data_IF_811904452243
#
_entry.id   IF_811904452243
#
_cell.length_a   1.000
_cell.length_b   1.000
_cell.length_c   1.000
_cell.angle_alpha   90.00
_cell.angle_beta   90.00
_cell.angle_gamma   90.00
#
_symmetry.space_group_name_H-M   'P 1'
#
loop_
_entity.id
_entity.type
_entity.pdbx_description
1 polymer ?
#
# COMPACT_ATOMS: atom_id res chain seq x y z
N UNK A 1 5.72 -25.57 -3.92
CA UNK A 1 4.90 -24.55 -2.66
C UNK A 1 4.59 -23.37 -3.16
N UNK A 2 3.56 -23.43 -2.46
CA UNK A 2 2.50 -22.03 -3.36
C UNK A 2 2.60 -20.80 -2.09
N UNK A 3 3.21 -19.55 -2.72
CA UNK A 3 3.20 -18.46 -2.05
C UNK A 3 2.10 -17.62 -1.60
N UNK A 4 1.66 -17.30 -1.03
CA UNK A 4 0.72 -16.11 -1.06
C UNK A 4 0.85 -14.93 -0.09
N UNK A 5 0.43 -13.71 -0.67
CA UNK A 5 0.82 -12.59 0.18
C UNK A 5 -0.07 -11.91 0.26
N UNK A 6 -0.04 -11.14 1.37
CA UNK A 6 -1.42 -9.61 1.54
C UNK A 6 -0.59 -8.68 1.00
N UNK A 7 -0.84 -7.67 0.00
CA UNK A 7 0.05 -6.80 -0.46
C UNK A 7 -0.72 -5.27 0.35
N UNK A 8 -0.16 -4.41 0.25
CA UNK A 8 -0.62 -3.08 1.25
C UNK A 8 -1.29 -2.66 -0.10
N UNK A 9 -2.23 -2.41 0.26
CA UNK A 9 -3.48 -1.78 -1.15
C UNK A 9 -4.18 -0.77 -0.56
N UNK A 10 -4.21 0.67 -1.58
CA UNK A 10 -5.12 1.98 -1.62
C UNK A 10 -5.57 1.85 -2.65
N UNK A 11 -7.38 1.58 -2.67
CA UNK A 11 -8.03 2.01 -4.01
C UNK A 11 -8.66 2.85 -3.04
N UNK A 12 -9.92 3.23 -4.70
CA UNK A 12 -11.29 4.30 -4.54
C UNK A 12 -11.68 4.15 -5.87
N UNK A 13 -13.06 4.78 -5.81
CA UNK A 13 -13.65 4.45 -7.05
C UNK A 13 -13.48 5.85 -7.75
N UNK A 14 -12.71 6.79 -7.30
CA UNK A 14 -12.65 8.04 -7.89
C UNK A 14 -10.98 8.72 -7.11
N UNK A 15 -10.36 9.28 -8.65
CA UNK A 15 -9.39 10.42 -8.23
C UNK A 15 -8.80 10.78 -6.72
N UNK A 16 -10.17 11.52 -6.66
CA UNK A 16 -10.44 13.01 -4.64
C UNK A 16 -10.62 11.55 -3.94
N UNK A 17 -11.15 10.89 -3.93
CA UNK A 17 -10.84 9.55 -2.61
C UNK A 17 -9.78 8.80 -3.12
N UNK A 18 -8.94 8.50 -3.97
CA UNK A 18 -8.00 7.81 -3.94
C UNK A 18 -6.97 8.93 -3.37
N UNK A 19 -6.56 10.26 -3.29
CA UNK A 19 -5.46 11.26 -2.52
C UNK A 19 -5.90 10.78 -1.22
N UNK A 20 -7.33 10.86 -0.48
CA UNK A 20 -7.43 10.77 0.69
C UNK A 20 -7.01 9.35 0.82
N UNK A 21 -7.19 8.09 0.62
CA UNK A 21 -6.95 7.21 0.74
C UNK A 21 -5.13 6.65 0.60
N UNK A 22 -4.59 7.68 -0.41
CA UNK A 22 -3.12 7.88 -0.45
C UNK A 22 -2.49 7.93 0.45
N UNK A 23 -2.60 9.32 1.14
CA UNK A 23 -2.55 9.94 2.92
C UNK A 23 -2.59 9.17 3.83
N UNK A 24 -3.58 8.64 4.35
CA UNK A 24 -4.18 7.02 5.01
C UNK A 24 -2.85 6.46 4.88
N UNK A 25 -2.60 5.29 3.37
CA UNK A 25 -1.55 4.19 3.07
C UNK A 25 0.07 5.02 3.46
N UNK A 26 -0.02 6.35 3.41
CA UNK A 26 1.51 7.30 3.42
C UNK A 26 1.30 7.05 5.09
N UNK A 27 0.72 7.54 5.49
CA UNK A 27 0.33 7.50 7.77
C UNK A 27 1.36 6.11 7.66
N UNK A 28 0.52 4.97 6.96
CA UNK A 28 0.83 3.80 7.01
C UNK A 28 2.42 2.89 6.99
N UNK A 29 2.40 3.37 5.59
CA UNK A 29 4.10 3.52 5.42
C UNK A 29 5.09 4.29 6.28
N UNK A 30 4.81 5.46 6.83
CA UNK A 30 5.70 6.41 7.63
C UNK A 30 5.66 5.41 9.08
N UNK A 31 4.87 5.02 9.34
CA UNK A 31 4.97 4.17 10.25
C UNK A 31 5.82 2.67 10.45
N UNK A 32 6.05 2.43 8.84
CA UNK A 32 6.92 0.81 8.89
C UNK A 32 8.12 1.60 8.92
N UNK A 33 8.12 2.71 8.05
CA UNK A 33 9.28 3.21 7.82
C UNK A 33 10.20 3.76 9.51
N UNK A 34 9.16 4.31 10.50
CA UNK A 34 10.01 4.43 11.97
C UNK A 34 10.24 3.13 12.84
N UNK A 35 9.67 2.26 12.54
CA UNK A 35 9.45 0.81 12.91
C UNK A 35 11.07 0.36 12.96
N UNK A 36 11.86 -0.19 14.24
CA UNK A 36 13.16 -0.82 13.92
C UNK A 36 13.29 -1.72 13.57
N UNK A 37 12.35 -2.74 13.41
CA UNK A 37 12.48 -3.99 12.76
C UNK A 37 12.31 -4.10 11.02
N UNK A 38 11.93 -3.11 10.46
CA UNK A 38 11.48 -2.24 9.49
C UNK A 38 13.20 -2.10 8.68
N UNK A 39 13.79 -1.25 9.64
CA UNK A 39 14.85 -0.55 8.70
C UNK A 39 15.70 -1.51 7.87
N UNK A 40 15.91 -2.49 7.81
CA UNK A 40 16.78 -3.15 6.73
C UNK A 40 16.19 -3.31 5.30
N UNK A 41 14.72 -3.47 5.43
CA UNK A 41 13.98 -3.39 4.57
C UNK A 41 14.16 -1.85 3.48
N UNK A 42 13.99 -0.98 4.38
CA UNK A 42 14.08 0.73 3.74
C UNK A 42 15.49 0.76 3.19
N UNK A 43 16.62 0.27 4.15
CA UNK A 43 18.05 0.15 3.89
C UNK A 43 18.58 -0.09 2.25
N UNK A 44 17.63 -1.50 2.07
CA UNK A 44 17.74 -2.29 0.53
C UNK A 44 17.28 -1.38 -0.63
N UNK A 45 16.49 -0.63 -0.31
CA UNK A 45 16.15 0.43 -1.35
C UNK A 45 16.86 1.98 -0.80
N UNK A 46 17.92 2.35 -0.11
CA UNK A 46 18.76 3.35 0.33
C UNK A 46 18.19 4.26 0.79
N UNK A 47 16.92 3.96 1.59
CA UNK A 47 16.32 4.79 2.37
C UNK A 47 16.93 4.57 4.44
N UNK A 48 17.79 4.45 4.44
CA UNK A 48 18.80 3.83 5.72
C UNK A 48 18.59 5.48 6.88
N UNK A 49 18.93 6.62 6.47
CA UNK A 49 19.17 7.96 6.91
C UNK A 49 17.82 7.94 6.67
N UNK A 50 16.72 8.59 6.32
CA UNK A 50 14.87 8.45 6.28
C UNK A 50 14.48 7.50 7.37
N UNK A 51 14.96 6.12 7.67
CA UNK A 51 14.19 5.49 8.11
C UNK A 51 14.91 5.35 9.95
N UNK A 52 16.27 6.51 9.91
CA UNK A 52 16.55 6.61 11.17
C UNK A 52 15.97 7.68 11.63
N UNK A 53 15.75 9.17 10.69
CA UNK A 53 14.79 10.23 11.19
C UNK A 53 13.71 10.12 11.52
N UNK A 54 12.93 8.74 11.30
CA UNK A 54 11.98 8.41 11.29
C UNK A 54 11.22 8.04 12.84
N UNK A 55 12.21 6.79 13.15
CA UNK A 55 12.41 6.25 13.97
C UNK A 55 12.85 7.26 15.25
N UNK A 56 13.45 8.68 15.21
CA UNK A 56 13.96 9.57 15.99
C UNK A 56 12.25 10.35 16.20
N UNK A 57 11.62 11.41 15.26
CA UNK A 57 10.28 11.40 15.24
C UNK A 57 9.19 10.52 15.98
N UNK A 58 9.41 9.09 16.25
CA UNK A 58 8.55 8.48 16.64
C UNK A 58 8.48 8.16 18.19
N UNK A 59 10.02 8.09 18.48
CA UNK A 59 10.33 7.94 19.60
C UNK A 59 10.29 9.84 20.69
N UNK A 60 10.06 10.65 20.11
CA UNK A 60 10.02 12.40 20.28
C UNK A 60 8.10 11.74 20.25
N UNK A 61 7.51 10.90 19.88
CA UNK A 61 5.80 11.03 19.97
C UNK A 61 5.44 12.42 19.11
N UNK A 62 6.44 12.65 17.76
CA UNK A 62 6.02 13.49 17.03
C UNK A 62 5.17 12.74 15.59
N UNK A 63 4.12 11.92 15.98
CA UNK A 63 3.50 11.07 14.93
C UNK A 63 2.93 12.13 13.55
N UNK A 64 2.23 12.92 14.17
CA UNK A 64 1.58 14.01 12.91
C UNK A 64 3.14 14.38 11.71
N UNK A 65 4.35 14.46 12.18
CA UNK A 65 5.34 14.43 11.20
C UNK A 65 6.28 13.44 10.29
N UNK A 66 5.87 12.13 10.49
CA UNK A 66 5.85 11.49 9.62
C UNK A 66 5.47 11.14 8.15
N UNK A 67 4.09 11.41 8.22
CA UNK A 67 3.65 11.00 6.94
C UNK A 67 4.95 11.84 5.66
N UNK A 68 5.05 13.28 6.45
CA UNK A 68 5.90 14.31 5.67
C UNK A 68 7.14 13.74 5.21
N UNK A 69 7.44 12.67 5.63
CA UNK A 69 8.93 11.82 5.39
C UNK A 69 8.65 10.89 4.60
N UNK A 70 7.47 10.69 3.90
CA UNK A 70 7.74 9.06 2.86
C UNK A 70 7.06 10.60 1.69
N UNK A 71 7.79 10.15 0.32
CA UNK A 71 7.36 10.63 -0.78
C UNK A 71 6.62 9.48 -1.60
N UNK A 72 6.55 10.33 -2.66
CA UNK A 72 5.33 9.61 -3.85
C UNK A 72 6.42 7.99 -3.97
N UNK A 73 7.73 7.92 -4.38
CA UNK A 73 9.01 6.69 -4.55
C UNK A 73 8.82 5.70 -3.51
N UNK A 74 8.54 5.95 -2.43
CA UNK A 74 8.63 5.43 -1.10
C UNK A 74 6.70 4.96 -1.21
N UNK A 75 5.94 5.51 -1.31
CA UNK A 75 4.53 5.28 -1.19
C UNK A 75 4.43 4.19 -2.54
N UNK A 76 4.37 4.27 -3.48
CA UNK A 76 4.14 3.45 -4.59
C UNK A 76 5.54 2.09 -4.37
N UNK A 77 6.79 2.29 -3.84
CA UNK A 77 7.32 1.02 -3.79
C UNK A 77 6.96 0.47 -2.87
N UNK A 78 6.27 0.90 -1.83
CA UNK A 78 5.84 0.03 -0.56
C UNK A 78 4.24 -0.34 -1.01
N UNK A 79 3.32 0.11 -1.62
CA UNK A 79 1.87 0.27 -1.62
C UNK A 79 1.28 -0.22 -3.56
N UNK A 80 0.79 -0.42 -3.52
CA UNK A 80 -0.25 -0.61 -4.62
C UNK A 80 -1.57 0.33 -4.39
N UNK A 81 -1.34 1.76 -5.38
CA UNK A 81 -2.34 2.48 -5.32
C UNK A 81 -3.33 3.03 -6.53
N UNK A 82 -4.36 2.81 -6.88
CA UNK A 82 -5.01 2.80 -7.84
C UNK A 82 -6.12 2.88 -7.59
N UNK A 83 -7.39 3.32 -8.83
CA UNK A 83 -8.74 3.64 -8.61
C UNK A 83 -9.11 1.86 -8.41
N UNK A 84 -10.62 2.19 -8.31
CA UNK A 84 -11.44 0.45 -8.43
C UNK A 84 -11.17 0.52 -9.79
N UNK A 85 -11.45 1.05 -10.85
CA UNK A 85 -11.28 0.76 -12.51
C UNK A 85 -9.70 0.14 -12.81
N UNK A 86 -8.96 0.37 -11.80
CA UNK A 86 -7.06 0.33 -12.32
C UNK A 86 -6.78 -0.23 -11.67
N UNK A 87 -7.09 -1.16 -10.16
CA UNK A 87 -6.27 -1.64 -9.40
C UNK A 87 -5.45 -3.14 -9.74
N UNK A 88 -6.88 -4.11 -10.02
CA UNK A 88 -6.17 -5.02 -10.85
C UNK A 88 -5.39 -5.14 -11.92
N UNK A 89 -5.39 -4.16 -13.19
CA UNK A 89 -3.77 -3.89 -13.52
C UNK A 89 -2.98 -3.53 -12.86
N UNK A 90 -3.23 -2.78 -11.63
CA UNK A 90 -1.77 -1.99 -11.27
C UNK A 90 -0.85 -3.79 -9.96
N UNK A 91 -1.85 -4.56 -9.67
CA UNK A 91 -1.56 -5.51 -9.17
C UNK A 91 -1.21 -7.02 -9.49
N UNK A 92 -1.65 -7.05 -11.38
CA UNK A 92 -1.15 -8.08 -12.27
C UNK A 92 0.36 -7.23 -12.62
N UNK A 93 0.72 -6.10 -12.81
CA UNK A 93 1.68 -5.17 -13.05
C UNK A 93 2.79 -5.86 -12.11
N UNK A 94 2.47 -5.43 -10.74
CA UNK A 94 3.10 -6.15 -9.85
C UNK A 94 3.63 -6.96 -9.46
N UNK A 95 2.99 -7.61 -9.35
CA UNK A 95 3.18 -9.55 -8.63
C UNK A 95 2.78 -10.60 -9.65
N UNK A 96 2.53 -10.50 -10.94
CA UNK A 96 2.29 -11.68 -11.73
C UNK A 96 3.70 -12.20 -12.32
N UNK A 97 3.89 -13.60 -12.53
CA UNK A 97 5.03 -14.21 -12.66
C UNK A 97 5.83 -13.76 -10.96
N UNK A 98 5.46 -13.77 -9.51
CA UNK A 98 6.26 -13.15 -8.57
C UNK A 98 5.96 -13.97 -7.78
N UNK A 99 4.61 -13.91 -7.13
CA UNK A 99 3.70 -14.59 -6.28
C UNK A 99 2.69 -15.77 -7.07
N UNK A 100 2.05 -17.19 -6.26
CA UNK A 100 1.12 -17.71 -6.74
C UNK A 100 -0.40 -17.07 -6.65
N UNK A 101 -0.62 -16.44 -5.35
CA UNK A 101 -1.73 -15.42 -4.72
C UNK A 101 -1.67 -14.15 -3.68
N UNK A 102 -2.82 -13.55 -4.36
CA UNK A 102 -2.67 -12.16 -3.64
C UNK A 102 -3.79 -12.23 -2.61
N UNK A 103 -4.29 -11.96 -0.96
CA UNK A 103 -5.57 -11.55 -0.97
C UNK A 103 -5.89 -10.14 -1.44
N UNK A 104 -6.94 -10.05 -1.47
CA UNK A 104 -7.78 -8.47 -1.78
C UNK A 104 -8.76 -8.25 -0.98
N UNK A 105 -9.22 -7.17 -0.56
CA UNK A 105 -10.60 -6.38 -0.51
C UNK A 105 -10.49 -4.84 -0.21
N UNK A 106 -11.45 -4.13 -0.52
CA UNK A 106 -12.47 -3.28 -0.05
C UNK A 106 -13.54 -3.54 1.09
N UNK A 107 -14.12 -2.36 2.14
CA UNK A 107 -14.74 -2.04 2.56
C UNK A 107 -16.17 -2.51 1.81
N UNK A 108 -16.76 -3.49 2.62
CA UNK A 108 -18.08 -3.81 1.83
C UNK A 108 -19.78 -3.35 2.89
N UNK A 109 -20.16 -2.28 2.83
CA UNK A 109 -21.43 -1.80 3.29
C UNK A 109 -22.22 -2.00 2.70
N UNK A 110 -22.43 -2.11 1.89
CA UNK A 110 -23.23 -2.16 0.65
C UNK A 110 -23.52 -3.10 -0.59
N UNK A 111 -24.52 -3.97 -1.22
CA UNK A 111 -25.04 -4.87 -2.28
C UNK A 111 -23.66 -4.28 -3.49
N UNK A 112 -24.45 -2.92 -3.74
CA UNK A 112 -23.22 -2.11 -4.72
C UNK A 112 -21.96 -2.76 -4.30
N UNK A 113 -21.35 -2.09 -3.10
CA UNK A 113 -19.61 -2.73 -2.75
C UNK A 113 -19.70 -4.19 -3.06
N UNK A 114 -19.86 -5.32 -2.50
CA UNK A 114 -19.88 -6.10 -2.48
C UNK A 114 -19.92 -6.73 -4.43
N UNK A 115 -20.40 -6.12 -5.35
CA UNK A 115 -20.94 -5.88 -6.76
C UNK A 115 -19.28 -5.66 -7.28
N UNK A 116 -18.98 -4.40 -6.76
CA UNK A 116 -17.85 -4.13 -7.40
C UNK A 116 -16.21 -4.68 -6.61
N UNK A 117 -16.65 -5.42 -5.52
CA UNK A 117 -15.27 -5.99 -5.38
C UNK A 117 -15.56 -7.20 -5.92
N UNK A 118 -16.38 -8.26 -5.89
CA UNK A 118 -16.47 -9.19 -7.15
C UNK A 118 -16.12 -8.64 -8.60
N UNK A 119 -16.52 -7.51 -9.07
CA UNK A 119 -15.86 -7.40 -10.72
C UNK A 119 -14.57 -6.79 -10.18
N UNK A 120 -13.70 -6.42 -9.52
CA UNK A 120 -12.13 -6.49 -9.34
C UNK A 120 -11.74 -7.56 -9.12
N UNK A 121 -12.49 -8.67 -8.45
CA UNK A 121 -12.08 -9.91 -8.25
C UNK A 121 -11.57 -11.00 -9.50
N UNK A 122 -12.90 -10.43 -10.06
CA UNK A 122 -12.97 -11.15 -11.77
C UNK A 122 -11.78 -10.59 -12.86
N UNK A 123 -11.47 -9.20 -12.76
CA UNK A 123 -10.20 -8.43 -13.56
C UNK A 123 -8.97 -8.84 -12.78
N UNK A 124 -9.14 -8.94 -11.83
CA UNK A 124 -7.61 -10.20 -10.83
C UNK A 124 -7.16 -11.00 -11.69
N UNK A 125 -8.43 -11.80 -12.03
CA UNK A 125 -8.53 -13.83 -12.42
C UNK A 125 -8.10 -13.73 -13.67
N UNK A 126 -8.28 -12.53 -14.50
CA UNK A 126 -7.91 -12.74 -15.92
C UNK A 126 -6.78 -12.24 -16.20
N UNK A 127 -6.21 -13.40 -17.38
CA UNK A 127 -4.74 -13.57 -17.12
C UNK A 127 -4.18 -12.28 -17.72
#
# INVERSE_FOLDING_TARGET
VEVCIKPLVGTAADERRLERVAATVRERVAFYLSTPSYRRTFAHHGWQEIAVQASALARDQRWDDLPGLVDDEMLHTVATIATHDDIAAALRERYAGRVDRIEFSIPVETDDDADRLAGILADLRTP
#
